data_IF_212338104976
#
_entry.id   IF_212338104976
#
_cell.length_a   1.000
_cell.length_b   1.000
_cell.length_c   1.000
_cell.angle_alpha   90.00
_cell.angle_beta   90.00
_cell.angle_gamma   90.00
#
_symmetry.space_group_name_H-M   'P 1'
#
loop_
_entity.id
_entity.type
_entity.pdbx_description
1 polymer ?
#
# COMPACT_ATOMS: atom_id res chain seq x y z
N UNK A 1 16.02 -14.81 -10.41
CA UNK A 1 17.37 -13.54 -9.90
C UNK A 1 17.57 -12.24 -11.06
N UNK A 2 16.45 -11.37 -10.50
CA UNK A 2 16.92 -10.28 -11.67
C UNK A 2 18.21 -9.36 -10.65
N UNK A 3 19.34 -10.09 -10.99
CA UNK A 3 20.40 -8.70 -10.51
C UNK A 3 20.48 -7.30 -11.56
N UNK A 4 20.15 -6.09 -11.09
CA UNK A 4 20.50 -5.14 -12.11
C UNK A 4 21.64 -4.12 -10.89
N UNK A 5 22.80 -4.24 -11.97
CA UNK A 5 23.85 -3.60 -10.97
C UNK A 5 23.48 -1.79 -11.59
N UNK A 6 22.84 -0.87 -10.62
CA UNK A 6 22.41 0.31 -10.86
C UNK A 6 23.45 1.24 -10.32
N UNK A 7 24.30 2.10 -11.56
CA UNK A 7 25.38 3.02 -11.17
C UNK A 7 24.31 4.20 -10.75
N UNK A 8 24.03 4.33 -9.14
CA UNK A 8 23.42 5.17 -8.66
C UNK A 8 24.48 6.33 -8.62
N UNK A 9 24.02 8.01 -9.09
CA UNK A 9 24.66 8.82 -9.18
C UNK A 9 24.81 9.56 -7.90
N UNK A 10 24.60 8.82 -7.11
CA UNK A 10 24.32 10.09 -5.90
C UNK A 10 24.14 9.46 -4.73
N UNK A 11 24.67 10.36 -3.55
CA UNK A 11 24.44 9.76 -1.86
C UNK A 11 22.77 10.24 -1.86
N UNK A 12 22.19 9.94 -1.47
CA UNK A 12 20.60 10.86 -1.29
C UNK A 12 20.85 11.24 -0.11
N UNK A 13 20.39 12.86 0.33
CA UNK A 13 19.93 13.12 1.75
C UNK A 13 18.72 14.21 1.68
N UNK A 14 18.11 13.81 2.89
CA UNK A 14 16.52 14.47 3.29
C UNK A 14 16.90 15.94 2.97
N UNK A 15 15.79 16.69 2.66
CA UNK A 15 15.96 18.44 2.77
C UNK A 15 14.26 18.46 3.22
N UNK A 16 14.17 19.24 4.22
CA UNK A 16 12.85 19.68 4.85
C UNK A 16 11.44 18.14 4.45
N UNK A 17 11.49 17.13 5.44
CA UNK A 17 10.63 16.41 5.63
C UNK A 17 10.51 15.73 4.67
N UNK A 18 10.79 15.83 3.23
CA UNK A 18 10.17 14.51 1.96
C UNK A 18 10.97 14.72 0.58
N UNK A 19 12.16 15.70 0.84
CA UNK A 19 12.41 15.92 -0.40
C UNK A 19 13.64 15.32 0.06
N UNK A 20 14.35 14.48 -1.03
CA UNK A 20 15.18 13.76 -0.99
C UNK A 20 16.39 15.02 -2.39
N UNK A 21 17.48 15.02 -1.96
CA UNK A 21 18.20 16.23 -3.17
C UNK A 21 19.65 14.57 -3.02
N UNK A 22 20.34 14.85 -4.34
CA UNK A 22 21.27 14.43 -4.76
C UNK A 22 22.44 15.20 -5.79
N UNK A 23 23.82 15.27 -5.21
CA UNK A 23 24.85 15.91 -5.42
C UNK A 23 25.74 15.97 -7.08
N UNK A 24 24.80 14.97 -7.76
CA UNK A 24 24.88 15.00 -8.96
C UNK A 24 26.76 13.69 -8.88
N UNK A 25 27.32 13.55 -7.93
CA UNK A 25 28.38 12.82 -8.33
C UNK A 25 28.05 11.60 -7.93
N UNK A 26 29.27 10.47 -8.80
CA UNK A 26 28.71 8.91 -9.46
C UNK A 26 29.39 8.19 -8.24
N UNK A 27 28.55 8.04 -7.08
CA UNK A 27 29.55 7.78 -6.39
C UNK A 27 28.80 6.69 -5.32
N UNK A 28 27.98 5.86 -5.83
CA UNK A 28 27.27 4.95 -4.87
C UNK A 28 26.75 3.60 -6.32
N UNK A 29 26.81 2.30 -5.99
CA UNK A 29 26.95 1.25 -6.77
C UNK A 29 25.72 0.73 -5.69
N UNK A 30 24.65 0.27 -6.29
CA UNK A 30 23.73 -0.57 -5.74
C UNK A 30 23.35 -1.70 -6.59
N UNK A 31 22.51 -2.73 -5.56
CA UNK A 31 21.56 -3.80 -6.35
C UNK A 31 20.60 -4.12 -5.56
N UNK A 32 19.18 -4.38 -6.37
CA UNK A 32 18.21 -5.08 -5.97
C UNK A 32 17.96 -6.76 -5.89
N UNK A 33 17.93 -7.64 -5.02
CA UNK A 33 17.10 -8.57 -5.39
C UNK A 33 15.71 -8.73 -4.61
N UNK A 34 15.02 -9.93 -4.88
CA UNK A 34 13.81 -10.14 -4.43
C UNK A 34 12.87 -11.31 -4.92
N UNK A 35 12.31 -11.98 -4.31
CA UNK A 35 11.09 -13.02 -4.61
C UNK A 35 9.53 -12.61 -4.57
N UNK A 36 9.05 -12.78 -5.62
CA UNK A 36 7.71 -12.66 -5.72
C UNK A 36 6.97 -13.73 -5.84
N UNK A 37 6.17 -14.23 -5.15
CA UNK A 37 5.26 -15.24 -4.77
C UNK A 37 3.71 -14.85 -4.96
N UNK A 38 2.72 -14.90 -5.89
CA UNK A 38 1.35 -15.18 -5.95
C UNK A 38 0.38 -16.28 -6.07
N UNK A 39 -0.54 -16.09 -5.09
CA UNK A 39 -1.45 -17.31 -5.37
C UNK A 39 -2.95 -16.75 -5.81
N UNK A 40 -3.19 -17.16 -6.84
CA UNK A 40 -4.61 -16.93 -7.30
C UNK A 40 -5.75 -17.81 -7.21
N UNK A 41 -6.62 -17.78 -7.51
CA UNK A 41 -7.56 -18.56 -7.45
C UNK A 41 -9.21 -18.20 -7.50
N UNK A 42 -10.20 -18.78 -8.20
CA UNK A 42 -11.55 -19.00 -8.07
C UNK A 42 -12.00 -19.85 -7.57
N UNK A 43 -12.62 -19.23 -5.97
CA UNK A 43 -13.39 -19.97 -4.98
C UNK A 43 -14.81 -20.02 -5.76
N UNK A 44 -15.54 -19.42 -6.27
CA UNK A 44 -17.06 -18.86 -7.03
C UNK A 44 -16.53 -18.87 -8.04
N UNK A 45 -17.02 -19.51 -9.12
CA UNK A 45 -16.81 -18.59 -10.62
C UNK A 45 -17.61 -17.92 -10.62
N UNK A 46 -16.66 -16.90 -11.31
CA UNK A 46 -16.91 -14.92 -11.52
C UNK A 46 -16.32 -14.23 -10.60
N UNK A 47 -15.80 -14.64 -9.37
CA UNK A 47 -14.76 -14.11 -8.55
C UNK A 47 -13.97 -14.44 -8.31
N UNK A 48 -12.25 -13.70 -8.29
CA UNK A 48 -11.02 -13.58 -8.40
C UNK A 48 -10.49 -13.50 -7.01
N UNK A 49 -9.74 -14.31 -6.35
CA UNK A 49 -9.26 -13.87 -5.06
C UNK A 49 -7.79 -14.45 -4.84
N UNK A 50 -7.04 -13.25 -4.49
CA UNK A 50 -5.22 -14.34 -4.54
C UNK A 50 -4.66 -13.08 -2.91
N UNK A 51 -3.70 -14.11 -2.64
CA UNK A 51 -2.70 -13.74 -2.24
C UNK A 51 -1.23 -13.35 -2.72
N UNK A 52 -0.84 -12.22 -2.33
CA UNK A 52 1.08 -12.21 -2.55
C UNK A 52 1.44 -11.82 -1.99
N UNK A 53 2.66 -12.51 -2.05
CA UNK A 53 3.95 -12.39 -0.77
C UNK A 53 5.38 -12.12 -1.90
N UNK A 54 5.94 -10.96 -1.00
CA UNK A 54 6.46 -10.08 -1.73
C UNK A 54 8.21 -10.21 -0.82
N UNK A 55 9.18 -10.78 -1.04
CA UNK A 55 10.57 -9.93 0.06
C UNK A 55 11.69 -9.60 -1.09
N UNK A 56 12.00 -8.44 -0.32
CA UNK A 56 12.81 -7.34 -1.40
C UNK A 56 14.00 -6.81 -0.49
N UNK A 57 15.49 -6.92 -0.85
CA UNK A 57 16.34 -6.53 -0.89
C UNK A 57 17.23 -5.62 -1.20
N UNK A 58 17.00 -4.40 -1.58
CA UNK A 58 17.79 -3.54 -1.97
C UNK A 58 18.58 -2.58 -1.25
N UNK A 59 20.19 -2.49 -1.56
CA UNK A 59 21.13 -1.90 -1.04
C UNK A 59 21.84 -0.92 -1.46
N UNK A 60 22.93 0.08 -1.69
CA UNK A 60 23.20 0.67 -2.45
C UNK A 60 24.60 1.22 -1.30
N UNK A 61 26.09 1.02 -1.67
CA UNK A 61 27.70 1.18 -1.27
C UNK A 61 27.65 2.20 -1.47
N UNK A 62 27.87 3.13 -0.93
CA UNK A 62 28.40 4.47 -1.20
C UNK A 62 30.07 4.86 -0.97
N UNK A 63 30.74 5.68 -1.81
CA UNK A 63 32.01 5.40 -1.74
C UNK A 63 32.54 4.32 -1.03
N UNK A 64 32.40 3.14 -1.99
CA UNK A 64 32.80 1.90 -2.00
C UNK A 64 33.42 1.42 0.02
N UNK A 65 32.70 1.92 0.99
CA UNK A 65 33.04 2.11 2.06
C UNK A 65 31.61 1.63 3.06
N UNK A 66 30.46 2.57 2.61
CA UNK A 66 29.14 2.36 3.68
C UNK A 66 28.05 1.60 2.65
N UNK A 67 27.86 0.67 3.17
CA UNK A 67 26.71 0.04 2.50
C UNK A 67 25.45 0.31 3.11
N UNK A 68 24.42 0.83 2.55
CA UNK A 68 23.53 1.43 3.00
C UNK A 68 21.55 0.86 2.16
N UNK A 69 20.40 0.58 3.23
CA UNK A 69 19.31 0.46 2.18
C UNK A 69 19.02 1.17 1.16
N UNK A 70 18.38 1.37 -0.05
CA UNK A 70 17.72 2.26 -1.05
C UNK A 70 16.66 2.71 0.02
N UNK A 71 16.22 3.83 -0.46
CA UNK A 71 15.19 4.23 -0.33
C UNK A 71 13.76 4.07 -0.16
N UNK A 72 13.77 2.73 -1.02
CA UNK A 72 12.18 2.14 -1.67
C UNK A 72 12.58 0.74 -1.35
N UNK A 73 13.31 0.52 -0.18
CA UNK A 73 13.75 -1.15 0.46
C UNK A 73 12.75 -1.35 1.44
N UNK A 74 11.75 -1.43 1.03
CA UNK A 74 10.72 -2.44 2.28
C UNK A 74 10.50 -3.66 2.57
N UNK A 75 11.36 -4.59 2.11
CA UNK A 75 11.89 -5.76 3.11
C UNK A 75 10.99 -6.81 2.70
N UNK A 76 9.95 -6.47 3.22
CA UNK A 76 8.62 -7.35 2.64
C UNK A 76 7.16 -6.69 2.47
N UNK A 77 6.55 -7.42 1.63
CA UNK A 77 5.14 -6.74 1.17
C UNK A 77 4.16 -8.30 0.79
N UNK A 78 2.84 -8.02 1.79
CA UNK A 78 1.86 -9.19 2.00
C UNK A 78 0.98 -8.63 1.34
N UNK A 79 0.20 -9.08 0.27
CA UNK A 79 -1.14 -8.34 0.04
C UNK A 79 -2.28 -9.31 -0.42
N UNK A 80 -3.40 -9.09 0.51
CA UNK A 80 -4.42 -10.49 0.16
C UNK A 80 -5.93 -9.34 -0.27
N UNK A 81 -6.18 -10.08 -1.55
CA UNK A 81 -7.65 -9.48 -1.89
C UNK A 81 -8.56 -10.81 -1.67
N UNK A 82 -9.95 -10.85 -1.39
CA UNK A 82 -10.40 -12.09 -1.23
C UNK A 82 -12.04 -11.42 -1.52
N UNK A 83 -12.73 -11.95 -2.58
CA UNK A 83 -14.41 -11.47 -2.90
C UNK A 83 -14.45 -12.40 -3.28
N UNK A 84 -15.99 -13.13 -2.35
CA UNK A 84 -16.85 -13.74 -2.87
C UNK A 84 -18.25 -13.33 -2.51
N UNK A 85 -19.45 -14.24 -2.72
CA UNK A 85 -20.86 -14.54 -2.29
C UNK A 85 -20.62 -15.12 -1.15
N UNK A 86 -21.86 -14.31 -0.55
CA UNK A 86 -22.12 -14.69 1.05
C UNK A 86 -22.48 -16.16 0.83
N UNK A 87 -22.20 -17.48 1.56
CA UNK A 87 -22.78 -18.74 1.48
C UNK A 87 -24.28 -18.80 1.25
N UNK A 88 -24.89 -19.35 0.36
CA UNK A 88 -26.37 -19.48 0.40
C UNK A 88 -27.31 -17.95 -0.45
N UNK A 89 -26.46 -16.74 -0.70
CA UNK A 89 -26.80 -15.74 -0.89
C UNK A 89 -26.11 -15.37 -2.31
N UNK A 90 -26.64 -15.76 -3.13
CA UNK A 90 -26.17 -14.74 -4.78
C UNK A 90 -25.92 -13.74 -4.40
N UNK A 91 -26.83 -12.84 -4.16
CA UNK A 91 -27.32 -11.00 -3.66
C UNK A 91 -26.02 -10.75 -2.77
N UNK A 92 -25.39 -11.37 -2.02
CA UNK A 92 -24.30 -10.73 -1.39
C UNK A 92 -22.79 -10.80 -1.50
N UNK A 93 -22.26 -9.97 -2.01
CA UNK A 93 -20.88 -10.24 -2.34
C UNK A 93 -19.78 -9.60 -1.17
N UNK A 94 -19.01 -10.31 -0.70
CA UNK A 94 -18.35 -9.97 0.42
C UNK A 94 -16.63 -9.49 -0.07
N UNK A 95 -16.30 -8.79 0.03
CA UNK A 95 -14.65 -7.82 -0.06
C UNK A 95 -13.64 -8.12 1.08
N UNK A 96 -12.97 -8.43 0.84
CA UNK A 96 -11.94 -8.44 2.08
C UNK A 96 -10.40 -8.13 1.47
N UNK A 97 -9.79 -7.02 1.82
CA UNK A 97 -8.65 -6.50 1.34
C UNK A 97 -7.34 -6.55 2.50
N UNK A 98 -6.42 -6.90 2.95
CA UNK A 98 -5.46 -6.83 3.72
C UNK A 98 -3.97 -6.44 3.03
N UNK A 99 -3.14 -5.49 3.67
CA UNK A 99 -1.95 -4.83 3.23
C UNK A 99 -0.97 -5.48 4.79
N UNK A 100 -0.10 -6.15 4.26
CA UNK A 100 1.27 -5.84 5.46
C UNK A 100 2.85 -5.62 4.76
N UNK A 101 3.05 -4.31 5.41
CA UNK A 101 4.31 -3.87 4.40
C UNK A 101 5.29 -3.75 5.29
N UNK A 102 6.55 -3.96 5.08
CA UNK A 102 7.64 -3.33 6.26
C UNK A 102 8.18 -1.67 5.64
N UNK A 103 8.34 -0.96 6.72
CA UNK A 103 8.72 -0.23 6.89
C UNK A 103 9.69 0.21 6.17
N UNK A 104 9.92 1.47 5.61
CA UNK A 104 10.73 2.29 4.69
C UNK A 104 12.25 2.89 5.37
N UNK A 105 13.38 2.88 4.79
CA UNK A 105 14.21 3.31 5.33
C UNK A 105 14.47 5.28 5.61
N UNK A 106 14.43 5.99 6.28
CA UNK A 106 14.04 7.32 6.23
C UNK A 106 15.64 7.62 7.15
N UNK A 107 16.00 8.82 6.46
CA UNK A 107 17.48 9.86 7.17
C UNK A 107 16.79 10.39 8.33
N UNK A 108 17.31 11.64 8.81
CA UNK A 108 17.54 12.61 9.83
C UNK A 108 17.80 13.86 8.52
N UNK A 109 16.97 14.63 8.36
CA UNK A 109 17.23 16.15 7.74
C UNK A 109 18.75 16.10 7.25
N UNK A 110 18.79 17.08 6.16
CA UNK A 110 20.19 17.04 5.99
C UNK A 110 21.55 16.39 6.13
N UNK A 111 21.19 15.25 6.82
CA UNK A 111 21.80 13.70 6.82
C UNK A 111 21.71 13.07 5.77
N UNK A 112 22.87 12.30 5.15
CA UNK A 112 22.75 11.11 4.17
C UNK A 112 22.42 10.05 5.02
N UNK A 113 22.11 8.81 4.39
CA UNK A 113 21.75 7.15 5.10
C UNK A 113 23.30 7.12 5.16
N UNK A 114 24.31 7.28 4.97
CA UNK A 114 25.82 7.22 5.23
C UNK A 114 25.95 7.61 6.77
N UNK A 115 25.10 8.92 7.64
CA UNK A 115 25.05 8.73 8.87
C UNK A 115 24.18 8.53 9.90
N UNK A 116 23.60 7.17 9.22
CA UNK A 116 22.08 7.02 10.09
C UNK A 116 21.02 6.73 9.03
N UNK A 117 20.57 5.72 9.50
CA UNK A 117 18.78 5.93 9.25
C UNK A 117 18.04 4.56 10.05
N UNK A 118 17.17 4.95 10.19
CA UNK A 118 16.17 4.41 10.39
C UNK A 118 14.70 4.04 9.96
N UNK A 119 13.80 2.67 9.99
CA UNK A 119 12.73 2.29 9.56
C UNK A 119 11.47 3.13 9.87
N UNK A 120 10.47 3.14 8.90
CA UNK A 120 8.87 3.82 8.84
C UNK A 120 8.59 2.44 10.47
N UNK A 121 7.60 2.54 10.84
CA UNK A 121 7.07 1.39 11.27
C UNK A 121 5.85 0.61 9.77
N UNK A 122 5.78 -0.46 10.47
CA UNK A 122 5.61 -1.37 9.05
C UNK A 122 4.08 -0.80 8.82
N UNK A 123 3.77 -0.66 7.42
CA UNK A 123 2.28 -0.20 7.21
C UNK A 123 1.74 -1.61 6.84
N UNK A 124 0.41 -1.06 7.80
CA UNK A 124 -0.92 -2.39 8.39
C UNK A 124 -2.10 -1.59 7.45
N UNK A 125 -3.20 -2.49 7.16
CA UNK A 125 -4.73 -1.65 6.53
C UNK A 125 -5.32 -3.20 6.45
N UNK A 126 -6.79 -3.22 7.31
CA UNK A 126 -7.69 -4.22 6.33
C UNK A 126 -8.85 -3.72 6.41
N UNK A 127 -9.55 -3.90 4.93
CA UNK A 127 -10.15 -3.26 4.69
C UNK A 127 -11.72 -4.38 3.82
N UNK A 128 -12.57 -4.03 4.76
CA UNK A 128 -13.96 -4.99 4.39
C UNK A 128 -14.85 -4.11 3.57
N UNK A 129 -15.53 -4.74 2.51
CA UNK A 129 -16.38 -4.42 1.60
C UNK A 129 -17.57 -5.44 1.83
N UNK A 130 -18.97 -5.05 1.98
CA UNK A 130 -20.22 -5.23 1.40
C UNK A 130 -21.00 -5.31 0.62
N UNK A 131 -21.69 -5.56 -0.08
CA UNK A 131 -22.40 -5.32 -1.79
C UNK A 131 -23.75 -6.27 -1.35
N UNK A 132 -24.48 -5.85 -1.93
CA UNK A 132 -25.66 -5.99 -1.63
C UNK A 132 -26.58 -5.45 -3.25
N UNK A 133 -27.40 -7.02 -3.86
CA UNK A 133 -27.74 -6.68 -5.22
C UNK A 133 -29.61 -6.39 -5.02
N UNK A 134 -29.73 -4.82 -4.69
CA UNK A 134 -30.75 -4.44 -4.82
C UNK A 134 -32.21 -5.02 -5.71
N UNK A 135 -31.65 -4.99 -7.32
CA UNK A 135 -32.34 -5.73 -8.32
C UNK A 135 -31.44 -6.47 -9.57
N UNK A 136 -31.73 -7.18 -9.84
CA UNK A 136 -31.10 -7.79 -10.90
C UNK A 136 -32.49 -8.43 -11.85
N UNK A 137 -31.54 -8.71 -13.10
CA UNK A 137 -32.47 -8.86 -14.18
C UNK A 137 -33.69 -10.09 -14.28
N UNK A 138 -33.33 -10.47 -13.54
CA UNK A 138 -34.98 -11.79 -12.68
C UNK A 138 -35.67 -11.13 -12.28
N UNK A 139 -35.81 -9.82 -11.89
CA UNK A 139 -36.73 -9.11 -10.97
C UNK A 139 -37.55 -8.96 -11.22
N UNK A 140 -38.92 -8.96 -10.86
CA UNK A 140 -39.92 -8.11 -11.75
C UNK A 140 -39.92 -6.79 -11.70
N UNK A 141 -39.34 -5.96 -10.96
CA UNK A 141 -39.57 -4.48 -10.78
C UNK A 141 -37.95 -3.96 -12.08
N UNK A 142 -37.22 -4.75 -12.71
CA UNK A 142 -36.81 -4.59 -14.01
C UNK A 142 -38.13 -4.65 -15.08
N UNK A 143 -38.91 -5.05 -14.95
CA UNK A 143 -39.61 -5.18 -15.85
C UNK A 143 -40.69 -3.96 -16.26
N UNK A 144 -40.54 -2.73 -15.40
CA UNK A 144 -41.42 -1.76 -15.32
C UNK A 144 -40.77 -0.51 -15.47
N UNK A 145 -41.20 0.23 -16.56
CA UNK A 145 -40.42 1.60 -16.70
C UNK A 145 -39.28 1.92 -17.08
N UNK A 146 -38.81 3.03 -15.92
CA UNK A 146 -37.54 3.37 -15.91
C UNK A 146 -36.29 2.07 -15.86
N UNK A 147 -37.15 1.03 -15.15
CA UNK A 147 -35.91 0.43 -14.66
C UNK A 147 -35.60 -0.85 -15.53
N UNK A 148 -36.41 -1.05 -16.92
CA UNK A 148 -36.42 -1.58 -17.73
C UNK A 148 -35.06 -1.48 -18.73
N UNK A 149 -34.21 -0.59 -18.82
CA UNK A 149 -33.28 -0.36 -19.37
C UNK A 149 -32.02 -0.54 -17.98
N UNK A 150 -32.41 -1.16 -17.37
CA UNK A 150 -31.21 -1.36 -16.33
C UNK A 150 -31.38 -2.67 -15.99
N UNK A 151 -29.90 -3.06 -15.93
CA UNK A 151 -29.50 -4.87 -15.72
C UNK A 151 -29.21 -5.09 -14.39
N UNK A 152 -28.64 -4.52 -13.66
CA UNK A 152 -28.27 -4.85 -12.35
C UNK A 152 -28.52 -3.50 -10.93
N UNK A 153 -28.24 -3.27 -9.88
CA UNK A 153 -28.42 -2.28 -9.01
C UNK A 153 -27.96 -2.71 -7.92
N UNK A 154 -26.42 -2.48 -7.49
CA UNK A 154 -25.88 -2.91 -6.25
C UNK A 154 -25.61 -1.78 -5.23
N UNK A 155 -25.92 -2.16 -4.38
CA UNK A 155 -25.16 -1.03 -2.83
C UNK A 155 -23.94 -1.68 -2.19
N UNK A 156 -23.11 -1.06 -2.16
CA UNK A 156 -21.90 -1.56 -1.33
C UNK A 156 -21.77 -0.53 -0.35
N UNK A 157 -21.09 -1.24 1.26
CA UNK A 157 -20.65 -0.47 1.90
C UNK A 157 -19.42 -1.12 2.42
N UNK A 158 -18.31 -0.39 2.14
CA UNK A 158 -16.98 -0.35 2.37
C UNK A 158 -16.37 0.57 3.66
N UNK A 159 -16.09 -0.80 4.38
CA UNK A 159 -14.98 -0.48 5.68
C UNK A 159 -13.23 -0.42 5.66
N UNK A 160 -12.77 1.13 5.26
CA UNK A 160 -11.21 1.46 5.06
C UNK A 160 -10.95 1.08 6.79
N UNK A 161 -9.62 0.82 6.61
CA UNK A 161 -8.88 -0.02 7.75
C UNK A 161 -9.58 0.20 9.02
N UNK A 162 -10.37 -0.92 8.93
CA UNK A 162 -11.50 -1.76 9.84
C UNK A 162 -10.95 -1.88 11.32
N UNK A 163 -9.31 -2.21 11.69
CA UNK A 163 -8.54 -1.88 12.44
C UNK A 163 -8.24 -0.65 13.52
N UNK A 164 -8.51 0.33 12.42
CA UNK A 164 -8.25 1.92 12.68
C UNK A 164 -6.27 1.66 13.11
N UNK A 165 -5.83 1.56 12.45
CA UNK A 165 -4.25 1.39 12.66
C UNK A 165 -3.76 2.55 12.12
N UNK A 166 -3.03 3.38 12.81
CA UNK A 166 -2.27 4.92 12.75
C UNK A 166 -1.43 4.48 11.92
N UNK A 167 -1.10 4.79 10.67
CA UNK A 167 -0.01 4.01 9.70
C UNK A 167 0.72 5.24 9.36
N UNK A 168 2.07 5.28 9.51
CA UNK A 168 3.06 6.80 9.54
C UNK A 168 3.38 6.92 8.14
N UNK A 169 2.91 7.69 7.31
CA UNK A 169 3.26 8.38 6.25
C UNK A 169 4.42 8.73 5.80
N UNK A 170 4.96 9.84 7.22
CA UNK A 170 6.10 10.48 6.60
C UNK A 170 6.66 11.05 8.80
N UNK A 171 7.05 11.64 8.69
CA UNK A 171 8.05 12.57 9.79
C UNK A 171 8.02 13.91 9.58
N UNK A 172 7.43 14.71 10.78
CA UNK A 172 7.73 16.09 10.58
C UNK A 172 8.94 16.47 11.65
N UNK A 173 9.93 17.11 11.12
CA UNK A 173 10.66 17.65 12.45
C UNK A 173 11.19 18.82 12.55
N UNK A 174 11.22 18.82 14.13
CA UNK A 174 10.90 19.70 14.95
C UNK A 174 11.89 20.32 15.90
N UNK A 175 12.80 21.55 16.13
CA UNK A 175 14.26 21.34 16.58
C UNK A 175 13.24 22.38 17.92
N UNK A 176 13.89 21.82 19.12
CA UNK A 176 13.52 22.93 20.41
C UNK A 176 14.71 24.31 20.50
N UNK A 177 14.08 24.80 21.22
CA UNK A 177 15.39 25.79 21.76
C UNK A 177 16.81 25.59 22.46
N UNK A 178 16.79 24.26 22.22
CA UNK A 178 18.15 23.86 22.82
C UNK A 178 18.60 22.86 21.66
N UNK A 179 18.36 23.20 20.27
CA UNK A 179 18.88 22.44 19.14
C UNK A 179 18.67 21.06 18.84
N UNK A 180 17.91 20.36 19.50
CA UNK A 180 17.59 19.34 19.85
C UNK A 180 16.13 18.80 18.75
N UNK A 181 16.33 17.63 17.86
CA UNK A 181 15.78 17.52 16.84
C UNK A 181 14.58 16.48 17.31
N UNK A 182 13.31 16.30 16.88
CA UNK A 182 12.13 15.56 17.48
C UNK A 182 11.37 15.14 16.14
N UNK A 183 11.54 14.14 15.93
CA UNK A 183 10.26 13.48 14.39
C UNK A 183 9.55 12.95 15.46
N UNK A 184 8.55 14.07 14.36
CA UNK A 184 6.69 13.89 15.17
C UNK A 184 6.13 12.99 13.73
N UNK A 185 5.34 11.97 13.94
CA UNK A 185 4.83 11.21 12.97
C UNK A 185 3.76 11.62 12.32
N UNK A 186 3.53 12.18 11.09
CA UNK A 186 2.35 11.93 9.86
C UNK A 186 1.81 10.78 9.98
N UNK A 187 0.77 11.01 9.83
CA UNK A 187 -0.05 9.66 9.93
C UNK A 187 -0.87 9.57 8.86
N UNK A 188 -1.40 8.46 8.01
CA UNK A 188 -2.18 8.39 6.93
C UNK A 188 -4.07 8.69 7.41
N UNK A 189 -4.77 8.59 7.00
CA UNK A 189 -6.37 8.79 7.38
C UNK A 189 -6.62 7.67 8.12
N UNK A 190 -7.03 7.58 8.97
CA UNK A 190 -7.59 6.27 10.14
C UNK A 190 -8.67 5.88 9.31
N UNK A 191 -9.38 5.20 10.17
CA UNK A 191 -11.16 4.43 9.61
C UNK A 191 -12.13 5.12 8.94
N UNK A 192 -12.62 4.81 7.56
CA UNK A 192 -13.29 5.36 6.69
C UNK A 192 -14.70 4.93 6.53
N UNK A 193 -15.77 5.12 6.17
CA UNK A 193 -16.66 4.55 5.71
C UNK A 193 -17.29 5.30 4.36
N UNK A 194 -17.42 3.96 3.33
CA UNK A 194 -17.29 4.92 1.58
C UNK A 194 -18.88 4.05 1.72
N UNK A 195 -20.22 4.63 1.07
CA UNK A 195 -21.50 3.93 0.70
C UNK A 195 -21.26 4.19 -0.84
N UNK A 196 -21.31 2.83 -2.01
CA UNK A 196 -21.28 2.89 -3.39
C UNK A 196 -22.90 2.32 -3.90
N UNK A 197 -23.34 3.02 -4.51
CA UNK A 197 -24.05 2.35 -5.47
C UNK A 197 -23.43 2.24 -6.53
N UNK A 198 -24.20 1.22 -7.94
CA UNK A 198 -23.61 0.50 -8.61
C UNK A 198 -24.56 -0.09 -9.25
N UNK A 199 -25.14 1.15 -10.74
CA UNK A 199 -26.21 0.85 -11.73
C UNK A 199 -25.51 0.25 -13.09
N UNK A 200 -26.10 -0.78 -13.41
CA UNK A 200 -25.34 -1.12 -14.77
C UNK A 200 -26.69 -1.23 -15.68
N UNK A 201 -26.49 -0.79 -16.97
CA UNK A 201 -27.20 -0.19 -18.17
C UNK A 201 -27.44 -1.31 -18.89
#
# INVERSE_FOLDING_TARGET
>A
LVGSEMCIRDSPYTVDNVKIRYYGENCAKGYAMGLDVKFFGEFVPGTDSWISFSLMKAQQTIRETTTVPMANSQGYNISLFFQDYFPGYKRVKLNLKGVLSGGLPQTIPGKGYEAGYFRTPAYKRVDIGLSYQLAGGTDAIMDRGFFRHLKNIWLGLDVFNILDIKNVSSYYWITDVYNVQYAVPNYLTGRQLNVRLIVDF
#
